data_IF_667530576231
#
_entry.id   IF_667530576231
#
_cell.length_a   1.000
_cell.length_b   1.000
_cell.length_c   1.000
_cell.angle_alpha   90.00
_cell.angle_beta   90.00
_cell.angle_gamma   90.00
#
_symmetry.space_group_name_H-M   'P 1'
#
loop_
_entity.id
_entity.type
_entity.pdbx_description
1 polymer ?
#
# COMPACT_ATOMS: atom_id res chain seq x y z
N UNK A 1 10.37 1.84 49.46
CA UNK A 1 10.18 3.25 48.84
C UNK A 1 11.04 3.16 47.60
N UNK A 2 10.81 2.75 46.23
CA UNK A 2 10.94 2.59 45.47
C UNK A 2 9.78 1.85 44.16
N UNK A 3 8.24 1.82 44.30
CA UNK A 3 8.04 0.92 43.95
C UNK A 3 6.49 1.78 44.01
N UNK A 4 6.36 2.74 44.67
CA UNK A 4 5.02 4.18 44.50
C UNK A 4 5.31 5.14 43.59
N UNK A 5 6.38 5.10 42.85
CA UNK A 5 6.52 6.34 41.39
C UNK A 5 6.12 5.84 40.33
N UNK A 6 5.68 4.50 39.92
CA UNK A 6 5.35 4.36 38.43
C UNK A 6 3.75 4.58 38.80
N UNK A 7 3.12 4.68 39.43
CA UNK A 7 1.54 4.38 39.53
C UNK A 7 0.70 5.82 38.98
N UNK A 8 1.23 6.74 38.65
CA UNK A 8 0.92 8.13 38.46
C UNK A 8 1.00 8.92 36.82
N UNK A 9 1.63 7.99 35.85
CA UNK A 9 1.87 8.88 34.36
C UNK A 9 0.21 8.70 33.85
N UNK A 10 -0.80 10.26 33.99
CA UNK A 10 -1.58 9.98 33.55
C UNK A 10 -1.92 9.71 31.92
N UNK A 11 -2.18 9.03 31.52
CA UNK A 11 -2.14 8.77 30.14
C UNK A 11 -2.30 10.03 29.26
N UNK A 12 -1.59 9.60 28.09
CA UNK A 12 -1.29 11.32 27.13
C UNK A 12 -2.91 11.56 26.42
N UNK A 13 -3.35 12.79 27.32
CA UNK A 13 -4.70 13.84 26.78
C UNK A 13 -4.53 13.34 25.07
N UNK A 14 -5.70 12.98 24.50
CA UNK A 14 -6.09 12.67 23.21
C UNK A 14 -5.61 14.60 22.78
N UNK A 15 -4.69 14.99 21.69
CA UNK A 15 -4.32 15.97 20.96
C UNK A 15 -5.48 16.36 20.42
N UNK A 16 -6.78 16.82 20.62
CA UNK A 16 -7.81 17.59 19.78
C UNK A 16 -7.35 18.59 18.89
N UNK A 17 -6.11 18.70 18.49
CA UNK A 17 -5.44 19.92 17.49
C UNK A 17 -5.91 18.72 15.99
N UNK A 18 -6.61 20.03 15.05
CA UNK A 18 -7.10 19.70 13.91
C UNK A 18 -6.12 19.34 13.36
N UNK A 19 -5.35 17.96 12.69
CA UNK A 19 -4.53 17.62 12.01
C UNK A 19 -3.85 18.53 10.65
N UNK A 20 -3.44 19.61 10.62
CA UNK A 20 -3.26 20.34 9.20
C UNK A 20 -3.07 19.62 8.01
N UNK A 21 -1.94 18.90 8.03
CA UNK A 21 -1.91 18.03 7.29
C UNK A 21 -2.64 16.77 6.98
N UNK A 22 -3.66 16.37 7.41
CA UNK A 22 -4.95 15.33 7.47
C UNK A 22 -5.70 16.19 6.71
N UNK A 23 -5.88 17.67 7.21
CA UNK A 23 -7.19 18.69 5.83
C UNK A 23 -6.63 18.27 5.24
N UNK A 24 -5.47 19.25 4.67
CA UNK A 24 -5.06 19.56 3.46
C UNK A 24 -5.02 17.91 2.22
N UNK A 25 -4.49 16.73 3.26
CA UNK A 25 -4.87 15.79 2.40
C UNK A 25 -6.51 15.37 1.59
N UNK A 26 -7.15 15.61 2.93
CA UNK A 26 -8.76 15.64 3.00
C UNK A 26 -8.86 15.84 1.63
N UNK A 27 -8.73 17.45 1.42
CA UNK A 27 -9.09 18.47 0.66
C UNK A 27 -8.59 18.57 -0.90
N UNK A 28 -7.12 17.90 -0.80
CA UNK A 28 -6.18 17.35 -2.41
C UNK A 28 -7.29 16.43 -2.69
N UNK A 29 -7.92 15.25 -2.16
CA UNK A 29 -8.08 14.08 -2.09
C UNK A 29 -9.62 14.18 -2.82
N UNK A 30 -10.41 14.73 -1.89
CA UNK A 30 -11.53 15.32 -2.48
C UNK A 30 -11.82 16.42 -3.51
N UNK A 31 -11.04 17.49 -3.67
CA UNK A 31 -11.24 18.30 -4.85
C UNK A 31 -10.35 17.23 -6.03
N UNK A 32 -9.43 16.55 -6.08
CA UNK A 32 -8.99 15.93 -7.42
C UNK A 32 -10.16 15.08 -7.53
N UNK A 33 -10.95 14.09 -6.77
CA UNK A 33 -11.95 13.68 -7.35
C UNK A 33 -12.95 14.44 -7.67
N UNK A 34 -13.23 15.77 -7.37
CA UNK A 34 -14.37 16.26 -7.67
C UNK A 34 -13.98 16.53 -8.57
N UNK A 35 -12.78 17.56 -9.06
CA UNK A 35 -12.38 17.88 -10.39
C UNK A 35 -12.37 16.49 -11.40
N UNK A 36 -12.51 15.48 -10.96
CA UNK A 36 -12.82 14.21 -11.95
C UNK A 36 -13.70 13.87 -12.47
N UNK A 37 -14.37 14.04 -11.38
CA UNK A 37 -16.45 14.11 -11.92
C UNK A 37 -16.49 14.39 -12.23
N UNK A 38 -16.59 16.23 -11.74
CA UNK A 38 -17.36 17.04 -12.49
C UNK A 38 -16.77 17.38 -13.92
N UNK A 39 -16.04 17.02 -14.49
CA UNK A 39 -15.67 16.75 -16.30
C UNK A 39 -15.89 15.45 -16.66
N UNK A 40 -16.83 14.83 -16.02
CA UNK A 40 -17.03 13.62 -16.08
C UNK A 40 -18.51 13.78 -16.65
N UNK A 41 -18.51 12.93 -17.92
CA UNK A 41 -20.53 12.44 -18.28
C UNK A 41 -21.23 11.86 -17.25
N UNK A 42 -22.30 12.01 -16.57
CA UNK A 42 -22.13 11.19 -15.49
C UNK A 42 -23.49 10.78 -16.86
N UNK A 43 -24.01 10.51 -17.80
CA UNK A 43 -24.41 9.16 -18.41
C UNK A 43 -23.69 8.87 -19.31
N UNK A 44 -22.42 9.15 -19.48
CA UNK A 44 -21.11 8.20 -19.64
C UNK A 44 -20.58 7.63 -18.97
N UNK A 45 -20.97 7.27 -17.62
CA UNK A 45 -20.87 6.60 -16.42
C UNK A 45 -21.65 5.61 -16.65
N UNK A 46 -22.78 6.19 -16.22
CA UNK A 46 -24.19 5.01 -16.22
C UNK A 46 -24.27 3.91 -17.26
N UNK A 47 -23.82 4.59 -18.70
CA UNK A 47 -23.84 3.98 -19.24
C UNK A 47 -22.46 2.58 -19.96
N UNK A 48 -21.61 3.21 -19.23
CA UNK A 48 -20.33 2.43 -19.13
C UNK A 48 -20.31 1.25 -18.03
N UNK A 49 -21.34 1.95 -17.06
CA UNK A 49 -21.77 0.72 -15.68
C UNK A 49 -22.85 -0.06 -16.32
N UNK A 50 -24.14 0.21 -17.12
CA UNK A 50 -25.15 -0.68 -17.60
C UNK A 50 -24.61 -1.59 -18.77
N UNK A 51 -23.41 -1.07 -19.74
CA UNK A 51 -22.61 -2.21 -20.51
C UNK A 51 -21.76 -3.30 -19.30
N UNK A 52 -21.54 -3.21 -18.52
CA UNK A 52 -20.68 -4.24 -17.59
C UNK A 52 -21.04 -5.24 -17.08
N UNK A 53 -20.27 -6.59 -18.10
CA UNK A 53 -20.91 -8.04 -17.30
C UNK A 53 -20.78 -7.90 -15.72
N UNK A 54 -21.83 -7.56 -15.07
CA UNK A 54 -21.47 -7.53 -13.51
C UNK A 54 -21.48 -8.82 -12.72
N UNK A 55 -21.34 -9.88 -13.81
CA UNK A 55 -21.33 -11.54 -13.13
C UNK A 55 -19.83 -11.73 -13.14
N UNK A 56 -18.91 -10.98 -13.23
CA UNK A 56 -17.22 -10.68 -13.08
C UNK A 56 -16.61 -10.25 -12.19
N UNK A 57 -17.84 -9.81 -10.96
CA UNK A 57 -17.46 -8.38 -10.07
C UNK A 57 -17.22 -9.26 -8.78
N UNK A 58 -17.48 -10.77 -8.92
CA UNK A 58 -17.46 -10.87 -7.54
C UNK A 58 -16.07 -12.16 -7.44
N UNK A 59 -15.12 -12.23 -8.73
CA UNK A 59 -14.04 -12.65 -8.95
C UNK A 59 -13.08 -11.31 -8.32
N UNK A 60 -13.15 -10.12 -8.98
CA UNK A 60 -12.53 -9.02 -8.25
C UNK A 60 -12.41 -8.77 -6.82
N UNK A 61 -14.06 -9.38 -6.04
CA UNK A 61 -13.75 -9.55 -4.65
C UNK A 61 -13.26 -10.13 -3.79
N UNK A 62 -13.72 -11.50 -4.68
CA UNK A 62 -12.63 -12.50 -4.06
C UNK A 62 -11.11 -12.32 -4.25
N UNK A 63 -10.38 -11.71 -5.45
CA UNK A 63 -8.99 -11.91 -5.74
C UNK A 63 -8.71 -10.22 -4.58
N UNK A 64 -9.66 -9.77 -4.03
CA UNK A 64 -9.07 -8.59 -3.20
C UNK A 64 -8.65 -8.92 -1.65
N UNK A 65 -9.64 -10.09 -1.49
CA UNK A 65 -9.75 -10.56 0.03
C UNK A 65 -8.61 -11.56 0.11
N UNK A 66 -8.32 -12.49 -1.01
CA UNK A 66 -6.97 -13.41 -1.91
C UNK A 66 -5.67 -12.72 -1.23
N UNK A 67 -5.44 -11.31 -2.24
CA UNK A 67 -4.65 -10.49 -1.97
C UNK A 67 -4.20 -9.86 -0.66
N UNK A 68 -5.34 -9.54 0.20
CA UNK A 68 -5.59 -9.18 2.11
C UNK A 68 -4.71 -10.49 2.73
N UNK A 69 -5.25 -11.76 3.00
CA UNK A 69 -5.02 -12.93 3.15
C UNK A 69 -3.37 -12.89 2.78
N UNK A 70 -2.89 -13.05 1.36
CA UNK A 70 -1.25 -13.21 1.21
C UNK A 70 -0.73 -12.35 1.68
N UNK A 71 -1.23 -10.86 2.03
CA UNK A 71 -0.63 -10.31 2.65
C UNK A 71 -0.31 -10.30 4.13
N UNK A 72 -1.18 -10.55 4.60
CA UNK A 72 -1.58 -11.10 6.04
C UNK A 72 -0.37 -12.36 6.31
N UNK A 73 -0.35 -13.59 5.46
CA UNK A 73 0.46 -14.42 5.29
C UNK A 73 1.98 -14.24 5.21
N UNK A 74 2.29 -12.90 3.92
CA UNK A 74 3.75 -12.14 4.15
C UNK A 74 4.07 -12.15 5.26
N UNK A 75 3.27 -10.97 6.07
CA UNK A 75 4.28 -10.57 7.09
C UNK A 75 4.39 -11.71 8.56
N UNK A 76 3.12 -12.22 8.24
CA UNK A 76 3.58 -13.26 9.33
C UNK A 76 4.60 -14.21 9.28
N UNK A 77 5.17 -14.55 7.74
CA UNK A 77 6.22 -15.26 7.64
C UNK A 77 7.54 -14.12 8.03
N UNK A 78 7.52 -13.34 7.97
CA UNK A 78 8.70 -11.52 8.10
C UNK A 78 8.94 -11.93 9.55
N UNK A 79 7.23 -12.18 10.53
CA UNK A 79 7.64 -12.24 11.98
C UNK A 79 7.69 -12.65 12.81
N UNK A 80 7.76 -14.31 11.79
CA UNK A 80 7.93 -15.86 12.19
C UNK A 80 9.41 -15.80 11.90
N UNK A 81 10.73 -14.58 10.84
CA UNK A 81 11.87 -15.11 10.94
C UNK A 81 12.62 -14.31 11.94
N UNK A 82 11.67 -13.59 12.99
CA UNK A 82 12.54 -12.33 14.22
C UNK A 82 11.70 -13.49 15.14
N UNK A 83 11.66 -14.68 15.17
CA UNK A 83 11.43 -15.25 16.23
C UNK A 83 9.46 -15.23 16.87
N UNK A 84 8.95 -14.12 16.19
CA UNK A 84 7.88 -13.85 16.78
C UNK A 84 6.60 -15.15 16.01
N UNK A 85 5.47 -16.06 16.40
CA UNK A 85 5.21 -16.61 15.16
C UNK A 85 3.38 -16.61 15.17
N UNK A 86 2.81 -16.20 14.69
CA UNK A 86 1.45 -16.07 14.50
C UNK A 86 0.56 -17.08 13.54
N UNK A 87 -0.59 -17.70 13.81
CA UNK A 87 -1.78 -17.86 12.69
C UNK A 87 -1.94 -17.08 11.58
N UNK A 88 -1.88 -17.06 10.40
CA UNK A 88 -2.46 -16.42 9.61
C UNK A 88 -3.61 -15.22 9.35
N UNK A 89 -4.87 -16.56 10.01
CA UNK A 89 -6.17 -16.36 10.33
C UNK A 89 -5.71 -15.41 11.82
N UNK A 90 -5.12 -14.93 12.46
CA UNK A 90 -4.84 -14.18 13.81
C UNK A 90 -3.96 -12.96 13.11
N UNK A 91 -3.70 -13.17 12.38
CA UNK A 91 -2.62 -11.22 11.30
C UNK A 91 -3.97 -11.15 10.63
N UNK A 92 -5.03 -11.80 9.98
CA UNK A 92 -5.70 -11.45 8.68
C UNK A 92 -6.29 -10.35 9.43
N UNK A 93 -7.55 -10.09 10.48
CA UNK A 93 -8.02 -9.04 11.18
C UNK A 93 -7.27 -8.06 11.21
N UNK A 94 -5.98 -7.88 11.83
CA UNK A 94 -5.17 -7.15 11.73
C UNK A 94 -4.68 -6.36 10.50
N UNK A 95 -4.78 -7.00 9.76
CA UNK A 95 -4.53 -6.37 8.39
C UNK A 95 -5.73 -6.34 7.81
N UNK A 96 -6.67 -6.44 8.03
CA UNK A 96 -7.92 -5.76 7.45
C UNK A 96 -8.40 -4.45 8.29
N UNK A 97 -8.12 -4.55 9.67
CA UNK A 97 -7.99 -2.72 10.39
C UNK A 97 -6.91 -2.06 9.72
N UNK A 98 -6.09 -2.38 8.94
CA UNK A 98 -4.67 -1.90 8.78
C UNK A 98 -5.23 -0.80 7.01
N UNK A 99 -6.12 -2.13 6.23
CA UNK A 99 -6.79 -1.74 5.22
C UNK A 99 -7.89 -0.49 5.79
N UNK A 100 -8.50 -0.25 6.89
CA UNK A 100 -9.25 0.60 7.34
C UNK A 100 -9.23 1.80 7.46
N UNK A 101 -7.80 1.82 8.28
CA UNK A 101 -6.91 3.28 8.91
C UNK A 101 -6.60 3.48 7.07
N UNK A 102 -6.01 2.68 6.85
CA UNK A 102 -5.35 3.29 5.21
C UNK A 102 -6.05 3.99 4.03
N UNK A 103 -7.50 3.28 4.23
CA UNK A 103 -8.47 4.17 3.38
C UNK A 103 -9.48 5.05 3.85
N UNK A 104 -9.82 5.31 4.63
CA UNK A 104 -10.76 6.33 5.66
C UNK A 104 -9.61 7.40 7.01
N UNK A 105 -8.08 7.34 6.92
CA UNK A 105 -7.58 7.99 8.16
C UNK A 105 -6.49 8.74 7.27
N UNK A 106 -6.26 9.97 7.12
CA UNK A 106 -5.13 10.78 6.80
C UNK A 106 -3.95 10.17 7.10
N UNK A 107 -2.81 10.32 6.38
CA UNK A 107 -1.46 9.47 6.07
C UNK A 107 -1.49 8.08 5.74
N UNK A 108 -2.31 8.36 4.52
CA UNK A 108 -2.32 7.45 3.69
C UNK A 108 -1.78 5.34 4.49
N UNK A 109 -1.00 4.73 3.39
CA UNK A 109 -0.59 3.54 4.06
C UNK A 109 0.09 3.61 5.50
N UNK A 110 0.69 4.48 6.29
CA UNK A 110 1.20 5.05 7.66
C UNK A 110 0.06 4.85 8.57
N UNK A 111 -0.91 5.50 8.42
CA UNK A 111 -2.03 5.27 9.65
C UNK A 111 -2.36 3.45 9.37
N UNK A 112 -2.12 3.01 8.62
CA UNK A 112 -2.60 1.17 8.41
C UNK A 112 -1.52 0.25 9.41
N UNK A 113 -0.64 1.10 8.55
CA UNK A 113 0.84 0.37 9.14
C UNK A 113 0.89 0.77 10.79
N UNK A 114 0.60 1.92 11.50
CA UNK A 114 0.60 2.36 12.80
C UNK A 114 -0.33 1.22 13.59
N UNK A 115 -1.38 1.46 12.63
CA UNK A 115 -2.69 0.29 13.46
C UNK A 115 -2.08 -0.55 13.34
N UNK A 116 -1.83 -1.56 12.92
CA UNK A 116 -0.98 -3.16 12.62
C UNK A 116 -0.28 -3.30 13.81
N UNK A 117 0.77 -1.94 13.82
CA UNK A 117 1.93 -1.96 14.94
C UNK A 117 1.58 -2.12 15.96
N UNK A 118 0.59 -1.33 16.70
CA UNK A 118 -0.35 -1.03 17.90
C UNK A 118 -0.87 -2.61 18.25
N UNK A 119 -1.77 -3.05 17.35
CA UNK A 119 -2.15 -4.43 17.88
C UNK A 119 -1.30 -5.45 18.50
N UNK A 120 -0.40 -5.85 17.10
CA UNK A 120 0.66 -6.42 17.05
C UNK A 120 1.78 -6.57 18.53
N UNK A 121 2.54 -5.17 18.69
CA UNK A 121 2.99 -4.83 19.78
C UNK A 121 2.51 -5.14 21.24
N UNK A 122 0.66 -4.74 21.77
CA UNK A 122 0.46 -5.75 22.56
C UNK A 122 0.24 -7.04 23.01
N UNK A 123 0.78 -8.10 22.07
CA UNK A 123 1.41 -9.02 22.18
C UNK A 123 3.36 -9.59 22.39
N UNK A 124 3.52 -8.97 21.38
CA UNK A 124 4.80 -8.88 21.29
C UNK A 124 5.92 -8.15 22.24
N UNK A 125 5.34 -6.92 22.55
CA UNK A 125 5.93 -5.86 23.39
C UNK A 125 7.73 -5.83 23.05
N UNK A 126 7.62 -5.21 21.96
CA UNK A 126 8.55 -4.43 20.92
C UNK A 126 8.66 -3.82 20.04
N UNK A 127 8.03 -2.81 19.92
CA UNK A 127 7.61 -1.88 18.98
C UNK A 127 8.48 -1.86 18.12
N UNK A 128 10.20 -1.53 17.93
CA UNK A 128 10.79 -1.55 17.29
C UNK A 128 11.31 -2.55 16.07
N UNK A 129 11.21 -4.30 16.58
CA UNK A 129 11.05 -5.42 15.90
C UNK A 129 9.70 -5.41 15.43
N UNK A 130 8.84 -5.34 15.62
CA UNK A 130 7.28 -4.75 14.82
C UNK A 130 7.54 -3.60 13.33
N UNK A 131 7.90 -2.73 14.08
CA UNK A 131 8.11 -1.40 12.77
C UNK A 131 9.40 -1.86 11.70
N UNK A 132 10.68 -2.79 12.38
CA UNK A 132 11.33 -3.59 11.28
C UNK A 132 10.56 -4.42 10.14
N UNK A 133 9.54 -5.13 10.50
CA UNK A 133 9.26 -5.89 9.93
C UNK A 133 7.98 -5.52 8.99
N UNK A 134 7.50 -4.33 9.43
CA UNK A 134 6.47 -3.48 8.48
C UNK A 134 7.26 -2.58 7.32
N UNK A 135 8.65 -1.92 7.76
CA UNK A 135 9.26 -1.50 7.12
C UNK A 135 10.15 -2.29 5.63
N UNK A 136 10.08 -3.80 6.23
CA UNK A 136 10.80 -4.50 5.40
C UNK A 136 9.81 -5.19 4.53
N UNK A 137 8.16 -5.78 5.09
CA UNK A 137 7.50 -5.87 4.21
C UNK A 137 7.01 -4.50 3.34
N UNK A 138 7.21 -3.14 3.09
CA UNK A 138 6.60 -2.29 2.13
C UNK A 138 8.12 -2.37 1.27
N UNK A 139 9.18 -2.81 1.24
CA UNK A 139 10.21 -2.76 0.92
C UNK A 139 10.29 -3.79 -0.05
N UNK A 140 10.00 -4.61 0.39
CA UNK A 140 9.62 -6.03 -0.70
C UNK A 140 8.21 -5.86 -1.25
N UNK A 141 8.01 -5.04 -0.98
CA UNK A 141 6.22 -4.89 -1.54
C UNK A 141 6.48 -4.01 -3.07
N UNK A 142 7.22 -2.93 -2.61
CA UNK A 142 7.54 -2.00 -3.37
C UNK A 142 8.70 -2.65 -4.70
N UNK A 143 9.13 -3.14 -4.08
CA UNK A 143 10.54 -3.72 -5.02
C UNK A 143 10.08 -4.85 -6.24
N UNK A 144 8.83 -5.84 -5.63
CA UNK A 144 8.10 -6.58 -6.83
C UNK A 144 7.30 -5.75 -7.46
N UNK A 145 6.68 -4.34 -6.53
CA UNK A 145 5.70 -4.00 -7.85
C UNK A 145 6.54 -3.14 -8.69
N UNK A 146 7.57 -2.75 -8.13
CA UNK A 146 9.05 -1.89 -9.86
C UNK A 146 9.33 -2.99 -10.65
N UNK A 147 9.65 -4.03 -10.20
CA UNK A 147 10.27 -5.14 -11.20
C UNK A 147 8.97 -5.28 -12.26
N UNK A 148 7.60 -5.78 -11.77
CA UNK A 148 7.08 -6.73 -12.17
C UNK A 148 6.16 -5.38 -13.51
N UNK A 149 6.14 -4.43 -13.10
CA UNK A 149 5.73 -2.86 -13.73
C UNK A 149 6.78 -3.30 -14.50
N UNK A 150 8.41 -2.79 -14.65
CA UNK A 150 8.79 -2.93 -15.83
C UNK A 150 9.22 -3.76 -16.44
N UNK A 151 9.09 -5.44 -16.39
CA UNK A 151 9.28 -6.40 -17.07
C UNK A 151 7.37 -5.98 -17.99
N UNK A 152 6.60 -5.64 -17.40
CA UNK A 152 5.23 -5.94 -18.08
C UNK A 152 5.70 -4.30 -19.08
N UNK A 153 6.45 -3.21 -18.79
CA UNK A 153 6.27 -2.45 -19.65
C UNK A 153 7.52 -2.78 -20.71
N UNK A 154 8.79 -3.63 -20.60
CA UNK A 154 9.39 -4.02 -21.50
C UNK A 154 8.80 -4.54 -22.32
N UNK A 155 7.93 -6.03 -21.81
CA UNK A 155 7.40 -6.80 -22.98
C UNK A 155 6.27 -6.11 -23.73
N UNK A 156 5.36 -5.12 -23.27
CA UNK A 156 4.43 -4.15 -24.07
C UNK A 156 5.10 -3.61 -25.26
N UNK A 157 6.47 -3.37 -25.19
CA UNK A 157 7.73 -2.29 -26.03
C UNK A 157 8.01 -3.76 -27.15
N UNK A 158 8.03 -4.74 -26.56
CA UNK A 158 8.99 -5.87 -27.35
C UNK A 158 7.78 -6.37 -28.53
N UNK A 159 6.36 -6.27 -28.28
CA UNK A 159 5.10 -6.73 -28.78
C UNK A 159 4.70 -5.44 -29.69
N UNK A 160 5.60 -4.55 -30.10
CA UNK A 160 5.57 -3.57 -30.80
C UNK A 160 4.17 -2.54 -30.58
N UNK A 161 3.62 -2.33 -29.62
CA UNK A 161 2.69 -1.51 -28.94
C UNK A 161 3.69 0.23 -28.48
N UNK A 162 4.33 0.71 -29.32
CA UNK A 162 5.09 1.68 -29.35
C UNK A 162 4.77 3.31 -29.44
N UNK A 163 3.95 3.42 -28.43
CA UNK A 163 3.17 4.73 -28.03
C UNK A 163 4.66 5.17 -27.55
N UNK A 164 4.95 6.66 -27.44
CA UNK A 164 6.00 7.39 -26.67
C UNK A 164 5.40 7.88 -25.41
N UNK A 165 4.42 7.39 -25.07
CA UNK A 165 4.24 7.68 -23.34
C UNK A 165 4.88 6.82 -22.56
N UNK A 166 4.60 5.18 -23.60
CA UNK A 166 5.15 4.15 -22.61
C UNK A 166 6.73 4.59 -22.38
N UNK A 167 7.76 5.31 -22.75
CA UNK A 167 8.57 5.81 -22.78
C UNK A 167 9.25 6.06 -21.61
N UNK A 168 7.74 7.34 -21.30
CA UNK A 168 7.99 7.52 -19.70
C UNK A 168 7.33 6.88 -18.81
N UNK A 169 6.58 5.92 -18.66
CA UNK A 169 6.46 5.24 -18.04
C UNK A 169 7.42 4.41 -17.53
N UNK A 170 8.06 3.38 -18.36
CA UNK A 170 9.14 2.70 -18.64
C UNK A 170 10.84 3.82 -17.44
N UNK A 171 10.97 4.89 -17.94
CA UNK A 171 11.80 5.80 -17.42
C UNK A 171 11.50 5.80 -15.80
N UNK A 172 10.52 5.99 -15.41
CA UNK A 172 9.95 6.61 -14.14
C UNK A 172 9.27 4.78 -13.36
N UNK A 173 9.71 4.07 -13.89
CA UNK A 173 9.72 2.35 -12.64
C UNK A 173 11.10 2.06 -12.79
N UNK A 174 11.88 2.42 -13.95
CA UNK A 174 13.17 2.24 -14.20
C UNK A 174 14.10 3.04 -13.08
N UNK A 175 13.67 4.72 -12.99
CA UNK A 175 14.61 5.08 -11.77
C UNK A 175 14.08 4.40 -10.36
N UNK A 176 12.53 4.52 -10.15
CA UNK A 176 11.77 4.26 -9.29
C UNK A 176 12.58 3.04 -9.02
N UNK A 177 12.78 1.78 -9.27
CA UNK A 177 13.09 0.57 -9.47
C UNK A 177 14.90 0.67 -9.14
N UNK A 178 15.57 1.51 -9.85
CA UNK A 178 17.00 1.74 -9.14
C UNK A 178 17.23 2.41 -7.65
N UNK A 179 16.10 3.50 -7.71
CA UNK A 179 16.23 4.37 -6.09
C UNK A 179 15.99 3.19 -5.28
N UNK A 180 15.17 1.90 -5.04
CA UNK A 180 14.49 1.09 -3.94
C UNK A 180 15.91 0.22 -3.84
N UNK A 181 16.38 -0.18 -5.13
CA UNK A 181 17.58 -1.32 -4.80
C UNK A 181 18.78 -0.61 -4.15
N UNK A 182 19.01 0.92 -4.30
CA UNK A 182 19.82 1.75 -3.59
C UNK A 182 19.56 1.34 -2.01
N UNK A 183 18.09 2.27 -2.13
CA UNK A 183 17.80 2.31 -0.55
C UNK A 183 17.59 0.33 0.00
N UNK A 184 18.03 -0.31 -0.68
CA UNK A 184 17.46 -1.74 -0.29
C UNK A 184 19.19 -1.80 -0.23
N UNK A 185 20.09 -1.38 -0.11
CA UNK A 185 21.83 -1.48 -0.18
C UNK A 185 22.31 -1.33 1.12
N UNK A 186 23.09 -2.18 1.55
CA UNK A 186 23.44 -2.23 3.08
C UNK A 186 24.48 -0.85 3.19
N UNK A 187 24.96 -0.50 2.26
CA UNK A 187 25.71 1.10 2.47
C UNK A 187 24.95 2.27 2.38
N UNK A 188 24.01 2.16 1.81
CA UNK A 188 23.13 3.08 2.28
C UNK A 188 22.00 3.37 3.69
N UNK A 189 21.91 1.72 3.87
CA UNK A 189 20.97 1.46 5.33
C UNK A 189 21.86 2.21 6.37
N UNK A 190 23.08 1.43 6.33
CA UNK A 190 24.38 2.05 7.63
C UNK A 190 24.31 3.25 7.49
N UNK A 191 24.69 4.02 6.13
CA UNK A 191 24.78 5.12 6.45
C UNK A 191 23.79 6.02 6.71
N UNK A 192 22.73 6.22 6.29
CA UNK A 192 21.64 6.56 7.00
C UNK A 192 21.30 6.84 8.81
N UNK A 193 21.77 5.32 9.13
CA UNK A 193 21.24 5.24 10.04
C UNK A 193 22.31 5.80 11.21
N UNK A 194 23.44 6.12 10.88
CA UNK A 194 25.05 6.74 11.30
C UNK A 194 24.28 8.55 10.97
N UNK A 195 23.54 9.22 10.13
CA UNK A 195 23.18 10.43 9.75
C UNK A 195 22.04 10.56 10.49
N UNK A 196 21.51 9.46 10.64
CA UNK A 196 19.99 9.81 11.70
C UNK A 196 20.26 9.81 13.24
N UNK A 197 21.56 9.15 13.98
CA UNK A 197 22.12 9.02 14.92
C UNK A 197 22.37 10.73 15.37
N UNK A 198 23.64 10.93 14.11
CA UNK A 198 24.06 12.32 14.32
C UNK A 198 22.51 13.67 14.20
N UNK A 199 21.78 13.55 13.84
CA UNK A 199 21.05 14.86 13.67
C UNK A 199 20.16 14.47 15.15
N UNK A 200 19.61 13.38 15.21
CA UNK A 200 19.08 13.14 16.44
C UNK A 200 19.46 13.72 17.86
N UNK A 201 21.19 13.60 17.71
CA UNK A 201 21.71 14.29 19.07
C UNK A 201 22.01 15.68 19.26
N UNK A 202 21.69 15.95 17.67
CA UNK A 202 22.07 17.83 17.40
C UNK A 202 20.67 18.02 17.68
N UNK A 203 19.46 17.87 17.83
CA UNK A 203 18.11 18.20 17.71
C UNK A 203 17.36 17.54 19.10
N UNK A 204 18.22 17.03 19.78
CA UNK A 204 17.94 16.50 21.45
C UNK A 204 16.56 15.45 21.10
N UNK A 205 16.59 14.99 19.98
CA UNK A 205 15.72 13.49 19.76
C UNK A 205 16.10 12.38 19.55
N UNK A 206 16.86 12.03 20.51
CA UNK A 206 17.97 10.99 20.89
C UNK A 206 17.27 9.56 20.81
N UNK A 207 16.44 9.43 21.16
CA UNK A 207 15.65 8.32 21.87
C UNK A 207 14.91 7.90 20.32
N UNK A 208 14.34 8.83 19.79
CA UNK A 208 13.29 8.70 18.70
C UNK A 208 14.62 8.53 17.41
N UNK A 209 15.49 8.79 17.34
CA UNK A 209 16.65 8.30 15.98
C UNK A 209 17.31 7.13 16.26
N UNK A 210 17.43 6.81 17.97
CA UNK A 210 18.08 5.60 18.19
C UNK A 210 17.17 4.38 17.88
N UNK A 211 15.56 5.11 17.74
CA UNK A 211 14.55 4.01 17.66
C UNK A 211 14.77 3.77 15.60
N UNK A 212 14.96 4.65 15.10
CA UNK A 212 14.67 4.72 14.19
C UNK A 212 15.77 4.25 13.23
N UNK A 213 16.74 4.76 13.69
CA UNK A 213 18.06 3.75 13.49
C UNK A 213 18.46 1.75 14.01
N UNK A 214 17.99 1.76 15.17
CA UNK A 214 17.70 0.33 15.27
C UNK A 214 16.97 -0.17 14.30
N UNK A 215 15.87 0.42 13.92
CA UNK A 215 14.43 -0.05 12.93
C UNK A 215 15.30 -0.12 11.57
N UNK A 216 16.38 0.86 10.99
CA UNK A 216 16.87 -0.25 9.95
C UNK A 216 17.57 -0.68 9.70
N UNK A 217 18.64 -1.06 11.24
CA UNK A 217 19.53 -2.27 11.44
C UNK A 217 18.96 -3.69 11.15
N UNK A 218 17.57 -3.63 11.92
CA UNK A 218 16.72 -4.45 11.84
C UNK A 218 16.40 -5.17 10.78
N UNK A 219 16.27 -4.26 9.25
CA UNK A 219 16.05 -4.61 8.41
C UNK A 219 16.94 -4.87 7.70
N UNK A 220 17.77 -4.64 7.96
CA UNK A 220 18.77 -4.83 7.46
C UNK A 220 19.28 -6.49 7.47
N UNK A 221 19.10 -7.07 8.62
CA UNK A 221 19.44 -8.26 8.97
C UNK A 221 18.53 -9.09 8.23
N UNK A 222 16.93 -8.64 8.32
CA UNK A 222 15.85 -9.61 7.44
C UNK A 222 16.36 -9.66 6.33
N UNK A 223 16.89 -8.35 5.28
CA UNK A 223 17.61 -8.77 4.42
C UNK A 223 19.46 -9.71 4.04
N UNK A 224 19.56 -9.64 4.66
CA UNK A 224 20.72 -10.68 4.66
C UNK A 224 20.15 -12.72 4.88
N UNK A 225 19.34 -12.66 5.11
CA UNK A 225 18.47 -13.88 5.05
C UNK A 225 17.76 -13.98 3.60
N UNK A 226 18.95 -14.35 2.79
CA UNK A 226 17.95 -15.34 1.66
C UNK A 226 16.89 -15.64 1.20
N UNK A 227 16.59 -17.05 1.99
CA UNK A 227 15.82 -17.79 2.04
C UNK A 227 14.86 -16.83 2.62
N UNK A 228 14.73 -15.84 3.50
CA UNK A 228 13.51 -15.10 3.88
C UNK A 228 13.12 -14.32 2.60
N UNK A 229 14.20 -13.25 1.98
CA UNK A 229 14.15 -12.80 1.15
C UNK A 229 13.18 -13.36 -0.37
N UNK A 230 13.56 -14.19 -0.82
CA UNK A 230 13.12 -14.98 -1.51
C UNK A 230 11.39 -15.84 -1.76
N UNK A 231 11.42 -16.09 -0.49
CA UNK A 231 10.34 -16.40 -0.41
C UNK A 231 9.12 -15.36 -0.10
N UNK A 232 9.20 -14.17 0.38
CA UNK A 232 8.40 -13.04 0.22
C UNK A 232 8.77 -12.30 -0.64
N UNK A 233 9.50 -12.28 -1.61
CA UNK A 233 9.28 -11.89 -2.97
C UNK A 233 8.97 -12.56 -3.58
N UNK A 234 8.71 -14.15 -3.38
CA UNK A 234 7.73 -14.91 -4.37
C UNK A 234 6.35 -14.52 -4.04
N UNK A 235 6.04 -14.72 -2.44
CA UNK A 235 4.45 -14.27 -2.35
C UNK A 235 4.30 -12.95 -2.65
N UNK A 236 5.20 -11.66 -2.82
CA UNK A 236 4.69 -10.54 -3.30
C UNK A 236 4.73 -10.50 -5.25
N UNK A 237 5.06 -11.53 -5.42
CA UNK A 237 5.14 -12.10 -7.04
C UNK A 237 3.47 -12.52 -7.24
N UNK A 238 3.05 -13.13 -6.46
CA UNK A 238 1.97 -13.97 -6.45
C UNK A 238 0.80 -12.83 -6.17
N UNK A 239 1.14 -12.05 -4.76
CA UNK A 239 0.31 -10.80 -4.36
C UNK A 239 -0.46 -9.90 -5.79
N UNK A 240 0.94 -9.84 -6.56
CA UNK A 240 0.58 -8.73 -7.71
C UNK A 240 0.21 -8.95 -9.34
N UNK A 241 0.33 -11.01 -8.99
CA UNK A 241 -0.42 -11.65 -9.91
C UNK A 241 -1.80 -11.33 -9.89
N UNK A 242 -2.13 -11.96 -8.91
CA UNK A 242 -3.66 -12.04 -8.27
C UNK A 242 -4.29 -10.81 -8.31
N UNK A 243 -3.71 -9.50 -7.55
CA UNK A 243 -4.04 -8.37 -7.97
C UNK A 243 -4.50 -7.64 -9.55
N UNK A 244 -3.45 -7.96 -10.14
CA UNK A 244 -3.50 -7.68 -11.57
C UNK A 244 -4.54 -8.10 -12.32
N UNK A 245 -4.85 -9.49 -12.33
CA UNK A 245 -5.91 -10.36 -12.75
C UNK A 245 -6.84 -10.09 -12.30
N UNK A 246 -7.12 -9.65 -11.11
CA UNK A 246 -8.38 -8.97 -10.39
C UNK A 246 -8.73 -7.96 -11.65
N UNK A 247 -7.77 -7.15 -11.81
CA UNK A 247 -8.34 -5.55 -12.42
C UNK A 247 -8.33 -5.85 -13.97
N UNK A 248 -7.49 -6.91 -14.50
CA UNK A 248 -7.77 -7.59 -15.72
C UNK A 248 -9.21 -7.98 -15.89
N UNK A 249 -10.03 -8.94 -15.12
CA UNK A 249 -11.09 -9.23 -15.31
C UNK A 249 -12.08 -8.55 -15.15
N UNK A 250 -11.79 -7.23 -14.27
CA UNK A 250 -12.57 -5.97 -14.41
C UNK A 250 -12.65 -4.56 -15.83
N UNK A 251 -11.69 -5.00 -16.43
CA UNK A 251 -11.20 -4.69 -17.60
C UNK A 251 -12.00 -5.15 -18.72
N UNK A 252 -11.93 -6.32 -18.74
CA UNK A 252 -12.41 -7.71 -19.87
C UNK A 252 -14.08 -7.26 -19.38
N UNK A 253 -14.54 -7.53 -18.54
CA UNK A 253 -16.23 -7.27 -18.07
C UNK A 253 -16.60 -6.02 -18.42
N UNK A 254 -15.69 -5.01 -18.61
CA UNK A 254 -16.15 -3.74 -19.33
C UNK A 254 -15.81 -3.65 -20.88
N UNK A 255 -15.47 -4.71 -21.13
CA UNK A 255 -15.02 -4.77 -22.34
C UNK A 255 -14.04 -3.80 -23.31
N UNK A 256 -13.13 -3.68 -22.25
CA UNK A 256 -12.09 -2.62 -22.85
C UNK A 256 -10.97 -3.34 -23.51
N UNK A 257 -10.50 -2.49 -24.48
CA UNK A 257 -9.38 -3.06 -25.08
C UNK A 257 -7.80 -3.19 -24.64
N UNK A 258 -8.05 -3.88 -23.60
CA UNK A 258 -6.59 -3.86 -22.57
C UNK A 258 -5.99 -5.01 -22.69
N UNK A 259 -5.13 -5.75 -23.06
CA UNK A 259 -4.46 -6.89 -22.77
C UNK A 259 -3.53 -6.93 -21.44
N UNK A 260 -3.47 -7.93 -21.04
CA UNK A 260 -3.02 -8.81 -20.16
C UNK A 260 -1.86 -7.81 -19.29
N UNK A 261 -0.38 -7.43 -20.30
CA UNK A 261 0.65 -6.69 -19.81
C UNK A 261 0.65 -5.41 -19.91
N UNK A 262 -0.62 -4.98 -20.78
CA UNK A 262 -0.74 -3.04 -20.28
C UNK A 262 -1.57 -3.33 -19.29
N UNK A 263 -2.27 -4.15 -18.84
CA UNK A 263 -3.06 -3.92 -16.94
C UNK A 263 -2.07 -4.12 -16.29
N UNK A 264 -0.96 -4.92 -16.21
CA UNK A 264 -0.11 -4.97 -15.81
C UNK A 264 0.90 -4.12 -15.24
N UNK A 265 1.27 -3.47 -15.98
CA UNK A 265 2.34 -2.21 -16.34
C UNK A 265 1.44 -0.87 -15.82
N UNK A 266 -0.14 -1.18 -16.14
CA UNK A 266 -0.77 0.23 -15.75
C UNK A 266 -0.97 0.32 -14.15
N UNK A 267 -1.36 -1.06 -13.63
CA UNK A 267 -1.73 -1.36 -12.03
C UNK A 267 -0.22 -1.16 -11.29
N UNK A 268 0.50 -1.09 -12.33
CA UNK A 268 2.07 -1.36 -11.53
C UNK A 268 2.16 0.36 -11.12
N UNK A 269 1.80 1.01 -12.66
CA UNK A 269 2.44 2.12 -11.86
C UNK A 269 1.02 3.54 -11.28
N UNK A 270 0.08 2.94 -11.36
CA UNK A 270 -1.15 3.57 -10.71
C UNK A 270 -1.30 3.25 -9.03
N UNK A 271 -0.38 1.90 -8.70
CA UNK A 271 -0.16 1.63 -7.33
C UNK A 271 1.09 2.70 -6.63
N UNK A 272 2.18 2.77 -7.88
CA UNK A 272 3.32 3.36 -7.47
C UNK A 272 3.05 4.90 -6.51
N UNK A 273 2.00 5.41 -7.43
CA UNK A 273 1.28 6.86 -7.64
C UNK A 273 0.44 7.15 -6.10
N UNK A 274 -0.06 5.72 -6.07
CA UNK A 274 -0.82 5.61 -4.55
C UNK A 274 -0.15 5.26 -3.59
N UNK A 275 1.34 4.90 -3.61
CA UNK A 275 1.87 4.74 -2.12
C UNK A 275 2.75 6.20 -1.96
N UNK A 276 2.42 7.14 -2.48
CA UNK A 276 2.73 8.86 -2.34
C UNK A 276 1.35 9.39 -1.11
N UNK A 277 1.67 10.01 0.02
CA UNK A 277 0.63 10.30 0.62
C UNK A 277 0.31 11.49 0.48
N UNK A 278 -0.15 11.71 -0.76
CA UNK A 278 -0.68 12.75 -1.14
C UNK A 278 -2.18 13.05 -0.74
N UNK A 279 -3.44 11.79 -1.05
CA UNK A 279 -4.66 11.47 -0.76
C UNK A 279 -5.11 10.97 0.44
N UNK A 280 -5.85 10.85 1.12
CA UNK A 280 -6.68 9.81 1.62
C UNK A 280 -7.03 8.77 0.92
N UNK A 281 -6.34 7.28 1.54
CA UNK A 281 -6.41 5.84 0.47
C UNK A 281 -6.39 5.90 -1.09
N UNK A 282 -5.44 6.99 -1.29
CA UNK A 282 -5.15 7.57 -2.94
C UNK A 282 -6.80 7.73 -3.28
N UNK A 283 -7.81 8.17 -3.03
CA UNK A 283 -8.68 9.18 -3.53
C UNK A 283 -8.48 9.87 -4.60
N UNK A 284 -8.79 10.16 -5.63
CA UNK A 284 -8.40 11.31 -6.23
C UNK A 284 -7.12 11.16 -7.45
N UNK A 285 -6.28 11.23 -6.74
CA UNK A 285 -5.15 10.95 -7.22
C UNK A 285 -4.60 9.54 -7.89
N UNK A 286 -5.66 8.61 -7.94
CA UNK A 286 -5.34 7.49 -8.60
C UNK A 286 -6.18 7.45 -9.61
N UNK A 287 -7.52 7.87 -9.61
CA UNK A 287 -8.46 8.31 -10.54
C UNK A 287 -8.22 8.98 -11.99
N UNK A 288 -6.69 9.74 -11.50
CA UNK A 288 -6.30 11.20 -12.24
C UNK A 288 -5.37 10.04 -12.98
N UNK A 289 -4.05 8.93 -12.17
CA UNK A 289 -3.44 8.23 -12.93
C UNK A 289 -4.19 7.57 -14.17
N UNK A 290 -5.71 7.26 -13.46
CA UNK A 290 -6.06 5.87 -14.30
C UNK A 290 -6.73 6.62 -15.42
N UNK A 291 -7.38 7.94 -15.58
CA UNK A 291 -7.65 8.52 -16.20
C UNK A 291 -6.57 8.66 -17.82
N UNK A 292 -5.42 9.12 -17.01
CA UNK A 292 -4.04 9.64 -17.45
C UNK A 292 -3.52 8.37 -18.72
N UNK A 293 -3.29 7.24 -17.93
CA UNK A 293 -2.90 5.96 -18.31
C UNK A 293 -3.62 5.22 -19.46
N UNK A 294 -5.12 5.50 -19.21
CA UNK A 294 -5.90 4.78 -20.19
C UNK A 294 -6.12 5.69 -21.30
N UNK A 295 -5.95 6.43 -21.39
CA UNK A 295 -5.89 7.96 -22.67
C UNK A 295 -5.22 7.28 -24.02
N UNK A 296 -3.67 7.27 -23.05
CA UNK A 296 -2.72 6.30 -24.05
C UNK A 296 -3.05 5.19 -25.41
N UNK A 297 -3.48 4.61 -24.29
CA UNK A 297 -4.73 3.47 -25.43
C UNK A 297 -6.22 3.90 -25.88
N UNK A 298 -6.31 5.14 -26.06
CA UNK A 298 -7.53 5.63 -26.46
C UNK A 298 -9.11 5.08 -25.68
N UNK A 299 -8.55 4.65 -24.22
CA UNK A 299 -9.70 4.75 -23.83
C UNK A 299 -10.38 6.27 -23.31
N UNK A 300 -11.95 5.96 -22.97
CA UNK A 300 -12.66 7.71 -22.58
C UNK A 300 -12.04 7.76 -21.60
N UNK A 301 -12.83 8.83 -20.58
CA UNK A 301 -12.74 9.18 -19.84
C UNK A 301 -13.46 8.62 -18.71
N UNK A 302 -14.97 8.16 -19.24
CA UNK A 302 -15.80 7.99 -18.69
C UNK A 302 -15.53 6.24 -18.30
N UNK A 303 -15.45 5.24 -19.15
CA UNK A 303 -14.71 4.28 -19.10
C UNK A 303 -13.42 4.16 -18.13
N UNK A 304 -12.45 4.92 -18.00
CA UNK A 304 -11.76 4.81 -17.28
C UNK A 304 -11.69 5.04 -15.68
N UNK A 305 -12.25 6.69 -15.08
CA UNK A 305 -13.00 6.30 -14.11
C UNK A 305 -14.20 4.91 -14.17
N UNK A 306 -15.08 4.58 -15.01
CA UNK A 306 -15.86 3.22 -14.13
C UNK A 306 -14.76 2.35 -13.63
N UNK A 307 -13.93 2.61 -14.57
CA UNK A 307 -13.13 0.97 -14.32
C UNK A 307 -12.28 1.51 -13.17
N UNK A 308 -11.83 2.53 -12.63
CA UNK A 308 -11.11 3.21 -11.49
C UNK A 308 -12.03 2.34 -10.18
N UNK A 309 -13.54 2.84 -10.03
CA UNK A 309 -14.46 2.38 -9.66
C UNK A 309 -14.68 0.87 -8.98
N UNK A 310 -14.71 0.31 -9.83
CA UNK A 310 -14.86 -1.40 -10.05
C UNK A 310 -13.69 -2.06 -9.47
N UNK A 311 -13.07 -1.63 -10.36
CA UNK A 311 -11.58 -2.57 -9.86
C UNK A 311 -11.04 -1.97 -8.51
N UNK A 312 -11.43 -0.67 -7.92
CA UNK A 312 -10.81 -0.67 -6.60
C UNK A 312 -11.70 -0.49 -5.37
N UNK A 313 -13.18 -1.00 -5.81
CA UNK A 313 -14.34 -1.55 -5.38
C UNK A 313 -14.10 -2.07 -3.67
N UNK A 314 -13.45 -3.29 -4.46
CA UNK A 314 -13.29 -4.49 -3.32
C UNK A 314 -12.64 -3.95 -2.19
N UNK A 315 -11.49 -3.06 -2.23
CA UNK A 315 -10.26 -2.44 -1.57
C UNK A 315 -11.16 -2.05 -0.22
N UNK A 316 -12.59 -1.20 -0.73
CA UNK A 316 -13.44 -0.40 0.70
C UNK A 316 -14.35 -1.82 1.47
N UNK A 317 -14.90 -2.65 0.62
CA UNK A 317 -15.28 -3.88 1.17
C UNK A 317 -14.27 -5.02 2.43
N UNK A 318 -13.04 -4.42 2.18
CA UNK A 318 -12.11 -5.36 3.04
C UNK A 318 -11.81 -4.13 4.17
N UNK A 319 -11.44 -3.12 4.26
CA UNK A 319 -11.84 -1.36 4.74
C UNK A 319 -12.75 -1.68 5.78
N UNK A 320 -13.98 -1.89 5.42
CA UNK A 320 -15.51 -1.63 5.70
C UNK A 320 -15.21 -3.34 6.69
N UNK A 321 -14.65 -4.28 6.50
CA UNK A 321 -14.81 -5.61 7.35
C UNK A 321 -13.82 -5.39 8.14
N UNK A 322 -12.37 -4.67 8.09
CA UNK A 322 -11.63 -4.10 8.85
C UNK A 322 -12.08 -3.19 9.96
N UNK A 323 -12.97 -2.50 9.62
CA UNK A 323 -13.84 -1.35 10.74
C UNK A 323 -14.73 -2.43 11.37
N UNK A 324 -15.32 -3.06 11.06
CA UNK A 324 -16.16 -4.06 11.78
C UNK A 324 -15.46 -5.43 13.01
N UNK A 325 -14.17 -5.30 12.16
CA UNK A 325 -12.97 -6.03 13.10
C UNK A 325 -12.42 -5.07 14.34
N UNK A 326 -12.39 -4.19 13.82
CA UNK A 326 -12.19 -2.85 15.10
C UNK A 326 -13.07 -2.75 16.00
N UNK A 327 -14.20 -2.46 16.04
CA UNK A 327 -15.56 -1.95 16.47
C UNK A 327 -15.59 -3.52 17.58
N UNK A 328 -15.37 -4.84 16.77
CA UNK A 328 -15.45 -5.76 18.02
C UNK A 328 -14.48 -5.97 18.60
N UNK A 329 -12.82 -6.04 18.52
CA UNK A 329 -12.30 -6.14 19.06
C UNK A 329 -11.54 -5.67 20.12
N UNK A 330 -12.08 -3.79 20.33
CA UNK A 330 -12.22 -2.56 20.86
C UNK A 330 -13.24 -3.16 21.99
N UNK A 331 -14.02 -3.79 21.59
CA UNK A 331 -15.57 -4.31 23.33
C UNK A 331 -14.67 -5.74 23.79
N UNK A 332 -13.67 -6.38 23.32
CA UNK A 332 -13.29 -7.31 23.98
C UNK A 332 -12.01 -6.80 24.76
N UNK A 333 -11.06 -5.49 24.44
CA UNK A 333 -10.06 -5.21 25.23
C UNK A 333 -10.31 -4.33 26.41
N UNK A 334 -12.14 -3.86 26.18
CA UNK A 334 -12.24 -3.22 27.32
C UNK A 334 -13.01 -3.97 28.68
#
# INVERSE_FOLDING_TARGET
MHEQQLSDAEPPKPRTGVNLRGLAQVTIGVGALALVVMKADTRGLVNALEHTRVSYLPVAIVASFAVTWLMAYRWGTILAAKGVRFKTSRLFPYYLIGVFFTSFVPGGGVSGDIARLIYVDREVRDKALVLSTLVYERLIGVFTLLLIGLIATLMTRAYGQADPRIYVSEAVLAIAFAAILILMSGYVSARLARMIRFIGQRIRAVKVAEAAARTLEAVTELRRDWALLMKTAAISVVIRIVWSLGCFVVASAMGLPLDLLTVFAFISLIDLVRLMPISVGGLGVREWAVVVLFATVGINREQALTFSLLAFAPIYLNAIAGGVAYVFRARISA
#
